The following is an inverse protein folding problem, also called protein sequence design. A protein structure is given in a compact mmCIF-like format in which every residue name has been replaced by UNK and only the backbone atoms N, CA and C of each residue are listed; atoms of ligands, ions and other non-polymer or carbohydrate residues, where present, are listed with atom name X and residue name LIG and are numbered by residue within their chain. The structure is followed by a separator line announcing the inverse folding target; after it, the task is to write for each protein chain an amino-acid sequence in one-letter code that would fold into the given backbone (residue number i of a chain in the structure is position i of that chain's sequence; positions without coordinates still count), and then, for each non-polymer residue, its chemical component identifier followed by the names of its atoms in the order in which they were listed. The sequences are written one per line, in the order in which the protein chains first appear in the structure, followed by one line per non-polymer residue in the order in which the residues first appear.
data_IF_159972587110
#
_entry.id   IF_159972587110
#
_cell.length_a   1.000
_cell.length_b   1.000
_cell.length_c   1.000
_cell.angle_alpha   90.00
_cell.angle_beta   90.00
_cell.angle_gamma   90.00
#
_symmetry.space_group_name_H-M   'P 1'
#
loop_
_entity.id
_entity.type
_entity.pdbx_description
1 polymer ?
#
# COMPACT_ATOMS: atom_id res chain seq x y z
N UNK A 1 -6.05 -37.07 -6.95
CA UNK A 1 -5.86 -35.71 -8.12
C UNK A 1 -5.29 -34.88 -7.20
N UNK A 2 -3.73 -34.88 -8.62
CA UNK A 2 -2.51 -34.18 -8.32
C UNK A 2 -2.89 -32.96 -8.30
N UNK A 3 -2.32 -32.22 -6.69
CA UNK A 3 -2.42 -30.62 -6.32
C UNK A 3 -1.69 -29.87 -7.22
N UNK A 4 -2.39 -28.87 -8.18
CA UNK A 4 -2.06 -27.80 -8.74
C UNK A 4 -1.48 -26.40 -7.77
N UNK A 5 -0.24 -25.94 -8.66
CA UNK A 5 -0.16 -24.86 -7.90
C UNK A 5 -0.79 -23.70 -7.67
N UNK A 6 -1.95 -23.61 -8.87
CA UNK A 6 -2.94 -22.37 -8.82
C UNK A 6 -3.51 -22.49 -7.36
N UNK A 7 -3.74 -23.73 -7.34
CA UNK A 7 -4.99 -24.25 -5.62
C UNK A 7 -4.33 -23.50 -4.78
N UNK A 8 -3.01 -23.83 -4.69
CA UNK A 8 -1.84 -23.08 -3.48
C UNK A 8 -1.08 -21.51 -3.64
N UNK A 9 -2.32 -21.12 -3.82
CA UNK A 9 -2.27 -19.59 -3.98
C UNK A 9 -1.85 -18.76 -2.53
N UNK A 10 -2.46 -19.11 -1.87
CA UNK A 10 -1.66 -18.76 -0.30
C UNK A 10 -0.46 -19.01 -0.24
N UNK A 11 -0.14 -19.90 -0.26
CA UNK A 11 1.39 -20.24 0.17
C UNK A 11 2.76 -19.34 -0.98
N UNK A 12 1.92 -18.66 -1.36
CA UNK A 12 3.00 -17.69 -2.49
C UNK A 12 2.68 -16.28 -2.24
N UNK A 13 2.26 -16.00 -1.55
CA UNK A 13 1.87 -14.27 -1.12
C UNK A 13 3.05 -14.06 -0.25
N UNK A 14 4.31 -14.89 0.62
CA UNK A 14 5.15 -14.21 1.09
C UNK A 14 4.98 -13.92 2.47
N UNK A 15 3.87 -14.69 2.85
CA UNK A 15 3.04 -14.35 4.20
C UNK A 15 4.14 -15.61 5.43
N UNK A 16 4.65 -16.32 5.27
CA UNK A 16 5.39 -17.73 5.50
C UNK A 16 6.54 -17.43 5.34
N UNK A 17 7.76 -17.38 5.87
CA UNK A 17 9.13 -17.74 5.49
C UNK A 17 9.01 -19.60 4.92
N UNK A 18 9.19 -19.46 3.70
CA UNK A 18 9.96 -20.76 3.14
C UNK A 18 10.77 -21.29 3.56
N UNK A 19 11.61 -22.60 3.59
CA UNK A 19 12.41 -23.18 4.32
C UNK A 19 12.72 -23.53 2.71
N UNK A 20 13.91 -22.99 1.98
CA UNK A 20 14.84 -23.50 1.31
C UNK A 20 16.14 -24.50 1.29
N UNK A 21 16.11 -25.72 0.44
CA UNK A 21 16.68 -26.70 0.85
C UNK A 21 17.72 -26.82 -0.68
N UNK A 22 19.00 -27.18 -0.39
CA UNK A 22 20.31 -27.59 -1.51
C UNK A 22 21.00 -28.34 -1.05
N UNK A 23 21.74 -28.69 -2.16
CA UNK A 23 22.79 -29.54 -2.20
C UNK A 23 23.52 -29.13 -3.00
N UNK A 24 25.29 -28.85 -1.79
CA UNK A 24 26.75 -28.79 -2.90
C UNK A 24 26.65 -30.14 -4.03
N UNK A 25 27.85 -29.99 -4.74
CA UNK A 25 28.37 -31.03 -5.46
C UNK A 25 28.39 -32.20 -4.84
N UNK A 26 29.34 -32.05 -3.80
CA UNK A 26 29.78 -32.93 -2.72
C UNK A 26 28.46 -33.81 -2.19
N UNK A 27 27.15 -33.45 -1.82
CA UNK A 27 26.23 -33.75 -1.18
C UNK A 27 25.89 -33.36 -0.03
N UNK A 28 26.87 -32.31 0.08
CA UNK A 28 26.57 -31.33 1.32
C UNK A 28 25.24 -30.59 1.65
N UNK A 29 24.59 -30.90 2.31
CA UNK A 29 23.04 -30.29 2.68
C UNK A 29 23.66 -28.93 2.97
N UNK A 30 22.39 -27.95 2.53
CA UNK A 30 21.89 -26.67 3.33
C UNK A 30 20.94 -26.20 3.09
N UNK A 31 20.15 -25.78 4.40
CA UNK A 31 18.81 -24.92 4.36
C UNK A 31 19.01 -23.44 4.87
N UNK A 32 18.23 -22.50 4.46
CA UNK A 32 17.92 -21.45 4.25
C UNK A 32 16.61 -21.01 4.41
N UNK A 33 16.06 -19.99 5.17
CA UNK A 33 14.99 -19.26 4.75
C UNK A 33 14.99 -18.22 4.03
N UNK A 34 13.43 -18.36 3.36
CA UNK A 34 13.11 -17.50 2.34
C UNK A 34 12.57 -16.14 2.08
N UNK A 35 12.37 -15.22 2.03
CA UNK A 35 11.13 -14.76 2.76
C UNK A 35 9.68 -14.21 1.64
N UNK A 36 9.94 -14.72 0.54
CA UNK A 36 8.58 -14.47 -0.47
C UNK A 36 9.32 -15.76 -1.70
N UNK A 37 8.06 -16.24 -2.08
CA UNK A 37 8.01 -17.33 -2.82
C UNK A 37 7.16 -16.36 -3.97
N UNK A 38 6.85 -16.49 -5.13
CA UNK A 38 5.74 -16.36 -6.21
C UNK A 38 5.23 -17.29 -6.88
N UNK A 39 4.03 -17.04 -7.44
CA UNK A 39 3.48 -18.01 -8.44
C UNK A 39 3.90 -17.29 -9.76
N UNK A 40 4.27 -18.06 -10.25
CA UNK A 40 4.44 -17.57 -11.88
C UNK A 40 3.39 -18.22 -12.88
N UNK A 41 3.31 -19.65 -13.02
CA UNK A 41 2.26 -20.36 -13.77
C UNK A 41 1.96 -21.44 -13.35
N UNK A 42 1.37 -22.53 -14.34
CA UNK A 42 1.23 -23.91 -13.77
C UNK A 42 1.96 -24.77 -12.99
N UNK A 43 3.47 -24.61 -13.66
CA UNK A 43 4.65 -25.52 -13.33
C UNK A 43 5.19 -24.79 -12.51
N UNK A 44 5.87 -23.50 -12.56
CA UNK A 44 6.81 -22.84 -12.29
C UNK A 44 6.02 -21.73 -10.85
N UNK A 45 7.77 -21.73 -9.86
CA UNK A 45 7.17 -20.62 -8.90
C UNK A 45 8.71 -19.96 -9.17
N UNK A 46 8.73 -18.52 -8.35
CA UNK A 46 9.88 -17.98 -8.49
C UNK A 46 10.35 -17.58 -6.69
N UNK A 47 11.67 -17.58 -6.44
CA UNK A 47 12.24 -17.28 -5.40
C UNK A 47 13.31 -16.21 -5.19
N UNK A 48 12.94 -15.72 -4.29
CA UNK A 48 13.86 -14.18 -4.36
C UNK A 48 15.23 -14.21 -3.95
N UNK A 49 16.25 -13.92 -4.61
CA UNK A 49 17.20 -13.77 -4.40
C UNK A 49 17.55 -12.58 -3.85
N UNK A 50 17.96 -12.29 -2.65
CA UNK A 50 18.11 -10.83 -1.99
C UNK A 50 19.64 -11.32 -1.40
N UNK A 51 20.35 -12.07 -1.03
CA UNK A 51 21.60 -12.62 -0.40
C UNK A 51 22.49 -13.05 -1.36
N UNK A 52 24.21 -12.88 -1.22
CA UNK A 52 24.93 -13.43 -1.98
C UNK A 52 24.57 -14.70 -1.04
N UNK A 53 24.24 -16.25 -0.97
CA UNK A 53 24.67 -17.32 -0.14
C UNK A 53 25.19 -18.39 -0.72
N UNK A 54 25.06 -19.51 0.16
CA UNK A 54 25.50 -20.76 0.10
C UNK A 54 24.38 -20.90 -1.09
N UNK A 55 23.26 -21.14 -1.08
CA UNK A 55 22.17 -21.89 -1.66
C UNK A 55 22.19 -21.85 -3.05
N UNK A 56 22.60 -20.43 -3.39
CA UNK A 56 22.75 -20.08 -5.01
C UNK A 56 23.81 -20.78 -5.58
N UNK A 57 25.07 -20.96 -4.88
CA UNK A 57 26.44 -21.25 -4.87
C UNK A 57 25.66 -22.65 -5.56
N UNK A 58 25.30 -23.94 -4.54
CA UNK A 58 24.44 -24.77 -4.37
C UNK A 58 23.44 -25.03 -5.99
N UNK A 59 23.27 -24.50 -5.80
CA UNK A 59 21.68 -24.27 -7.51
C UNK A 59 22.65 -24.07 -8.52
N UNK A 60 23.68 -23.15 -8.50
CA UNK A 60 24.38 -23.09 -9.78
C UNK A 60 25.21 -24.62 -10.41
N UNK A 61 25.57 -25.49 -9.29
CA UNK A 61 26.34 -26.50 -9.29
C UNK A 61 25.48 -27.72 -9.11
N UNK A 62 24.37 -27.78 -8.96
CA UNK A 62 23.34 -28.88 -8.53
C UNK A 62 22.19 -28.07 -8.58
N UNK A 63 21.52 -28.04 -9.84
CA UNK A 63 19.84 -27.41 -9.90
C UNK A 63 19.00 -27.76 -9.57
N UNK A 64 18.86 -29.75 -8.24
CA UNK A 64 17.99 -29.63 -8.01
C UNK A 64 17.74 -29.03 -6.23
N UNK A 65 16.47 -28.89 -5.97
CA UNK A 65 15.97 -27.92 -5.05
C UNK A 65 14.92 -28.72 -4.24
N UNK A 66 14.51 -28.24 -3.11
CA UNK A 66 13.55 -28.59 -1.99
C UNK A 66 12.69 -27.15 -1.34
N UNK A 67 11.69 -27.11 -1.54
CA UNK A 67 10.71 -25.99 -0.63
C UNK A 67 10.03 -26.30 0.68
N UNK A 68 9.84 -25.80 1.25
CA UNK A 68 8.87 -26.08 2.38
C UNK A 68 8.22 -24.58 2.64
N UNK A 69 6.97 -24.69 1.81
CA UNK A 69 5.47 -23.92 1.84
C UNK A 69 4.62 -24.04 2.80
N UNK A 70 3.86 -23.31 3.26
CA UNK A 70 2.77 -23.23 4.91
C UNK A 70 1.59 -22.69 3.51
N UNK A 71 0.68 -22.90 3.90
CA UNK A 71 -1.01 -22.65 3.35
C UNK A 71 -1.08 -21.32 4.52
N UNK A 72 -0.61 -20.07 4.65
CA UNK A 72 -1.61 -19.27 5.94
C UNK A 72 -2.87 -19.97 6.33
N UNK A 73 -4.03 -19.94 5.39
CA UNK A 73 -5.59 -19.87 5.99
C UNK A 73 -5.51 -21.90 6.30
N UNK A 74 -5.03 -22.53 6.35
CA UNK A 74 -4.90 -23.49 6.86
C UNK A 74 -4.25 -24.41 7.44
N UNK A 75 -2.95 -23.90 7.00
CA UNK A 75 -1.72 -24.25 8.13
C UNK A 75 -1.04 -25.62 7.60
N UNK A 76 -1.26 -25.91 6.61
CA UNK A 76 -0.96 -26.71 5.51
C UNK A 76 0.37 -26.78 4.71
N UNK A 77 1.34 -27.58 5.52
CA UNK A 77 2.56 -28.02 4.89
C UNK A 77 2.63 -28.21 3.81
N UNK A 78 3.24 -28.45 3.10
CA UNK A 78 3.68 -28.42 1.49
C UNK A 78 5.39 -28.73 1.21
N UNK A 79 5.93 -29.69 0.58
CA UNK A 79 7.65 -29.81 0.26
C UNK A 79 6.85 -29.86 -1.46
N UNK A 80 8.03 -29.03 -1.97
CA UNK A 80 8.24 -29.05 -3.37
C UNK A 80 9.62 -29.28 -3.69
N UNK A 81 9.59 -30.33 -4.59
CA UNK A 81 10.59 -30.51 -5.49
C UNK A 81 11.02 -29.49 -6.48
N UNK A 82 12.15 -29.16 -6.54
CA UNK A 82 12.22 -28.11 -7.79
C UNK A 82 13.30 -28.09 -8.47
N UNK A 83 13.67 -27.71 -9.39
CA UNK A 83 14.55 -28.07 -10.84
C UNK A 83 15.09 -26.08 -11.00
N UNK A 84 15.46 -25.43 -10.99
CA UNK A 84 16.28 -24.33 -10.90
C UNK A 84 16.55 -23.76 -12.77
N UNK A 85 15.82 -23.11 -13.54
CA UNK A 85 15.91 -23.09 -14.47
C UNK A 85 16.10 -22.02 -15.12
N UNK A 86 16.34 -20.62 -14.61
CA UNK A 86 16.81 -19.00 -15.30
C UNK A 86 16.85 -18.26 -14.09
N UNK A 87 17.67 -17.39 -14.00
CA UNK A 87 17.31 -15.97 -13.52
C UNK A 87 16.53 -14.68 -14.06
N UNK A 88 15.56 -13.79 -13.21
CA UNK A 88 14.92 -12.41 -13.92
C UNK A 88 15.71 -11.51 -13.09
N UNK A 89 16.35 -10.98 -13.52
CA UNK A 89 17.12 -9.42 -12.75
C UNK A 89 15.97 -7.78 -13.48
N UNK A 90 14.82 -8.33 -14.44
CA UNK A 90 14.18 -6.95 -14.57
C UNK A 90 12.45 -7.31 -15.56
N UNK A 91 11.58 -7.02 -15.40
CA UNK A 91 10.46 -7.57 -15.88
C UNK A 91 9.16 -7.66 -15.30
N UNK A 92 8.14 -7.82 -15.23
CA UNK A 92 6.61 -7.59 -14.50
C UNK A 92 6.84 -8.56 -13.33
N UNK A 93 7.90 -9.72 -13.46
CA UNK A 93 7.65 -10.52 -12.29
C UNK A 93 8.81 -10.15 -11.53
N UNK A 94 9.90 -9.55 -11.70
CA UNK A 94 10.86 -9.73 -11.05
C UNK A 94 10.63 -7.83 -10.01
N UNK A 95 9.52 -6.85 -10.65
CA UNK A 95 8.98 -5.68 -10.45
C UNK A 95 7.87 -5.88 -9.67
N UNK A 96 7.08 -7.08 -9.65
CA UNK A 96 6.16 -7.65 -8.60
C UNK A 96 7.05 -7.81 -7.45
N UNK A 97 7.42 -8.91 -7.40
CA UNK A 97 8.49 -8.83 -6.18
C UNK A 97 9.31 -7.88 -5.36
N UNK A 98 9.89 -7.28 -6.36
CA UNK A 98 10.86 -5.68 -5.83
C UNK A 98 9.84 -4.93 -4.81
N UNK A 99 8.43 -4.79 -5.43
CA UNK A 99 7.94 -3.89 -4.88
C UNK A 99 6.87 -3.84 -3.79
N UNK A 100 7.27 -5.66 -3.34
CA UNK A 100 6.78 -6.19 -2.09
C UNK A 100 8.06 -5.95 -1.12
N UNK A 101 9.22 -6.35 -1.26
CA UNK A 101 10.50 -6.09 -0.55
C UNK A 101 10.49 -4.45 -0.59
N UNK A 102 10.54 -4.20 -1.13
CA UNK A 102 10.52 -2.35 -0.80
C UNK A 102 9.64 -2.02 0.31
N UNK A 103 8.06 -2.09 -0.17
CA UNK A 103 7.08 -1.95 0.82
C UNK A 103 7.23 -2.25 2.35
N UNK A 104 7.54 -3.66 2.41
CA UNK A 104 7.95 -4.14 3.79
C UNK A 104 9.84 -3.42 4.27
N UNK A 105 9.86 -3.62 3.89
CA UNK A 105 11.36 -2.81 3.73
C UNK A 105 11.36 -1.14 4.30
N UNK A 106 10.24 -0.50 3.64
CA UNK A 106 10.24 0.51 3.99
C UNK A 106 9.37 1.26 5.16
N UNK A 107 8.50 -0.11 5.65
CA UNK A 107 7.80 0.01 7.20
C UNK A 107 8.89 -0.54 8.30
N UNK A 108 10.17 -0.93 7.69
CA UNK A 108 10.87 -1.51 8.96
C UNK A 108 12.17 -0.57 9.00
N UNK A 109 12.16 0.54 8.75
CA UNK A 109 12.94 1.81 8.47
C UNK A 109 14.15 1.19 7.71
N UNK A 110 14.16 -0.18 6.69
CA UNK A 110 15.76 -0.73 6.15
C UNK A 110 15.34 -0.29 4.46
N UNK A 111 14.84 0.53 4.47
CA UNK A 111 14.70 0.80 2.47
C UNK A 111 16.26 1.07 2.25
N UNK A 112 16.79 -0.16 1.35
CA UNK A 112 17.61 -0.19 0.76
C UNK A 112 18.55 -1.37 1.19
N UNK A 113 18.19 -2.20 2.10
CA UNK A 113 18.99 -3.02 2.50
C UNK A 113 18.72 -4.18 1.89
N UNK A 114 16.98 -4.31 1.92
CA UNK A 114 16.32 -5.63 1.22
C UNK A 114 16.68 -5.12 -0.24
N UNK A 115 17.63 -5.33 -1.06
CA UNK A 115 17.42 -5.25 -2.53
C UNK A 115 17.22 -6.90 -3.20
N UNK A 116 15.92 -7.15 -4.31
CA UNK A 116 15.87 -7.96 -5.04
C UNK A 116 17.00 -7.94 -5.89
N UNK A 117 17.99 -9.17 -6.14
CA UNK A 117 18.64 -9.17 -6.95
C UNK A 117 18.21 -9.91 -8.07
N UNK A 118 17.65 -10.82 -7.65
CA UNK A 118 17.04 -11.77 -9.33
C UNK A 118 15.76 -12.34 -8.06
N UNK A 119 14.46 -12.60 -9.15
CA UNK A 119 13.55 -13.61 -9.37
C UNK A 119 14.01 -15.18 -9.96
N UNK A 120 14.69 -16.01 -9.09
CA UNK A 120 14.97 -17.46 -9.36
C UNK A 120 13.80 -18.19 -9.75
N UNK A 121 13.71 -18.62 -11.19
CA UNK A 121 12.65 -19.51 -11.32
C UNK A 121 12.90 -21.06 -11.67
N UNK A 122 12.04 -21.86 -11.10
CA UNK A 122 12.18 -22.83 -10.70
C UNK A 122 10.90 -24.04 -11.37
N UNK A 123 11.04 -24.81 -12.13
CA UNK A 123 10.28 -25.94 -12.27
C UNK A 123 9.71 -26.58 -10.95
N UNK A 124 8.52 -26.79 -10.71
CA UNK A 124 8.22 -27.50 -9.87
C UNK A 124 8.16 -29.41 -10.57
N UNK A 125 8.47 -29.89 -9.79
CA UNK A 125 8.37 -31.03 -10.64
C UNK A 125 7.42 -32.36 -9.30
N UNK A 126 7.83 -31.89 -8.14
CA UNK A 126 6.60 -32.70 -7.74
C UNK A 126 6.11 -31.81 -6.51
N UNK A 127 5.07 -32.20 -5.82
CA UNK A 127 4.27 -31.39 -4.59
C UNK A 127 4.23 -32.70 -3.70
N UNK A 128 4.19 -32.45 -2.26
CA UNK A 128 4.09 -34.03 -1.28
C UNK A 128 3.17 -32.60 -0.40
N UNK A 129 2.33 -33.51 0.22
CA UNK A 129 1.55 -32.58 1.93
C UNK A 129 2.73 -33.42 2.79
N UNK A 130 3.12 -32.35 3.35
CA UNK A 130 4.04 -32.74 4.80
C UNK A 130 2.96 -33.26 5.89
N UNK A 131 2.91 -34.16 6.34
CA UNK A 131 2.09 -34.62 7.71
C UNK A 131 2.08 -33.59 8.72
N UNK A 132 0.57 -33.37 9.12
CA UNK A 132 1.14 -32.87 10.41
C UNK A 132 2.08 -33.42 11.21
N UNK A 133 2.59 -32.42 11.91
CA UNK A 133 3.47 -32.23 12.75
C UNK A 133 2.35 -32.53 14.08
N UNK A 134 2.90 -33.61 14.99
CA UNK A 134 1.62 -33.72 15.85
C UNK A 134 2.74 -32.59 17.50
N UNK A 135 2.15 -31.30 17.40
CA UNK A 135 2.57 -30.49 18.19
C UNK A 135 1.21 -29.68 18.68
N UNK A 136 1.25 -29.81 19.80
CA UNK A 136 -0.22 -28.87 20.18
C UNK A 136 0.35 -27.39 20.36
N UNK A 137 0.32 -26.59 19.45
CA UNK A 137 0.12 -24.84 19.12
C UNK A 137 -1.07 -25.27 18.75
N UNK A 138 -1.61 -24.37 19.67
CA UNK A 138 -3.19 -23.68 19.39
C UNK A 138 -3.07 -23.30 17.69
N UNK A 139 -4.34 -24.22 17.52
CA UNK A 139 -4.54 -24.00 16.07
C UNK A 139 -5.06 -22.05 16.40
N UNK A 140 -3.97 -21.65 15.00
CA UNK A 140 -4.06 -20.47 14.79
C UNK A 140 -5.07 -20.75 13.23
N UNK A 141 -5.93 -20.11 13.99
CA UNK A 141 -7.39 -20.03 12.45
C UNK A 141 -7.45 -19.02 11.99
N UNK A 142 -6.74 -19.05 11.10
CA UNK A 142 -7.38 -17.26 10.32
C UNK A 142 -8.67 -16.93 10.28
N UNK A 143 -9.32 -15.63 10.65
CA UNK A 143 -10.55 -15.66 10.68
C UNK A 143 -10.95 -15.70 8.92
N UNK A 144 -12.37 -16.48 9.30
CA UNK A 144 -12.79 -17.49 8.53
C UNK A 144 -13.15 -16.72 6.85
N UNK A 145 -12.55 -16.88 5.88
CA UNK A 145 -12.45 -16.75 4.71
C UNK A 145 -13.60 -15.99 4.26
N UNK A 146 -13.66 -14.65 4.35
CA UNK A 146 -14.95 -14.71 3.49
C UNK A 146 -14.61 -14.49 2.19
N UNK A 147 -15.26 -15.54 1.35
CA UNK A 147 -15.50 -15.43 0.04
C UNK A 147 -16.50 -14.62 -0.13
N UNK A 148 -15.96 -13.46 -0.77
CA UNK A 148 -16.85 -12.56 -1.29
C UNK A 148 -17.97 -13.30 -2.57
N UNK A 149 -19.17 -13.19 -2.15
CA UNK A 149 -19.68 -13.83 -3.42
C UNK A 149 -19.54 -13.08 -4.21
N UNK A 150 -19.59 -13.80 -5.77
CA UNK A 150 -19.03 -12.90 -6.57
C UNK A 150 -20.78 -11.52 -7.14
N UNK A 151 -21.45 -12.56 -7.09
CA UNK A 151 -22.75 -11.80 -7.07
C UNK A 151 -22.81 -10.45 -6.65
N UNK A 152 -23.02 -10.81 -4.75
CA UNK A 152 -22.96 -9.78 -3.99
C UNK A 152 -21.78 -8.69 -4.24
N UNK A 153 -20.86 -9.34 -4.94
CA UNK A 153 -19.47 -8.07 -5.13
C UNK A 153 -20.35 -7.24 -6.08
N UNK A 154 -20.76 -7.83 -7.11
CA UNK A 154 -21.02 -7.38 -8.80
C UNK A 154 -21.87 -6.38 -7.65
N UNK A 155 -22.98 -6.39 -7.16
CA UNK A 155 -24.11 -5.84 -6.60
C UNK A 155 -23.46 -4.53 -5.58
N UNK A 156 -22.30 -4.67 -5.36
CA UNK A 156 -21.92 -3.73 -4.41
C UNK A 156 -21.01 -2.68 -5.50
N UNK A 157 -20.22 -3.20 -6.24
CA UNK A 157 -19.63 -2.35 -7.16
C UNK A 157 -20.37 -1.41 -7.75
N UNK A 158 -21.45 -2.14 -8.32
CA UNK A 158 -22.61 -1.36 -9.11
C UNK A 158 -23.49 0.03 -7.89
N UNK A 159 -23.38 -0.82 -6.72
CA UNK A 159 -23.97 0.27 -6.26
C UNK A 159 -22.94 1.72 -5.98
N UNK A 160 -22.19 1.25 -5.64
CA UNK A 160 -20.77 2.38 -5.68
C UNK A 160 -20.53 3.14 -6.55
N UNK A 161 -20.80 2.56 -7.64
CA UNK A 161 -20.50 3.11 -8.89
C UNK A 161 -21.72 4.67 -9.28
N UNK A 162 -22.98 4.09 -9.08
CA UNK A 162 -24.30 4.91 -8.98
C UNK A 162 -24.03 5.50 -7.55
N UNK A 163 -23.21 5.80 -6.72
CA UNK A 163 -22.30 6.57 -5.01
C UNK A 163 -21.90 7.60 -6.22
N UNK A 164 -20.63 7.31 -6.83
CA UNK A 164 -19.85 8.15 -7.60
C UNK A 164 -20.31 9.41 -8.71
N UNK A 165 -21.02 8.53 -9.55
CA UNK A 165 -22.05 9.31 -10.49
C UNK A 165 -22.72 10.42 -9.95
N UNK A 166 -23.67 10.17 -8.51
CA UNK A 166 -24.47 10.97 -8.08
C UNK A 166 -23.60 11.64 -7.23
N UNK A 167 -22.18 11.75 -6.40
CA UNK A 167 -22.07 13.06 -5.72
C UNK A 167 -21.79 14.23 -6.55
N UNK A 168 -22.28 14.97 -5.70
CA UNK A 168 -22.10 16.93 -6.27
C UNK A 168 -21.10 17.13 -6.34
N UNK A 169 -19.84 17.05 -5.28
CA UNK A 169 -18.80 17.63 -4.41
C UNK A 169 -17.72 16.37 -4.62
N UNK A 170 -16.30 17.05 -4.00
CA UNK A 170 -15.24 15.51 -4.38
C UNK A 170 -15.48 14.99 -3.05
N UNK A 171 -15.78 16.03 -1.66
CA UNK A 171 -15.94 15.31 -0.53
C UNK A 171 -16.94 14.37 -0.36
N UNK A 172 -18.07 14.74 -0.63
CA UNK A 172 -18.99 13.87 -0.65
C UNK A 172 -18.80 12.47 -1.93
N UNK A 173 -18.35 12.26 -2.91
CA UNK A 173 -17.26 11.61 -3.61
C UNK A 173 -16.84 10.46 -2.26
N UNK A 174 -15.76 11.40 -2.01
CA UNK A 174 -15.12 10.86 -0.99
C UNK A 174 -15.16 9.69 0.52
N UNK A 175 -16.16 10.43 0.45
CA UNK A 175 -16.86 9.81 1.96
C UNK A 175 -17.85 9.16 2.10
N UNK A 176 -18.89 9.07 0.70
CA UNK A 176 -19.44 7.99 0.03
C UNK A 176 -18.76 6.57 -0.27
N UNK A 177 -17.75 6.79 -0.70
CA UNK A 177 -16.97 5.63 -1.15
C UNK A 177 -15.94 4.99 -0.01
N UNK A 178 -15.71 5.87 0.92
CA UNK A 178 -14.87 5.02 2.46
C UNK A 178 -15.89 4.61 2.90
N UNK A 179 -17.57 4.88 2.78
CA UNK A 179 -18.35 4.30 4.03
C UNK A 179 -18.41 3.04 2.96
N UNK A 180 -18.93 3.34 1.78
CA UNK A 180 -19.31 1.40 0.92
C UNK A 180 -18.40 0.99 1.01
N UNK A 181 -16.73 0.43 1.15
CA UNK A 181 -15.96 0.51 1.37
C UNK A 181 -16.36 -0.48 2.68
N UNK A 182 -16.81 -0.17 3.58
CA UNK A 182 -16.92 -0.19 4.97
C UNK A 182 -17.76 -1.21 4.81
N UNK A 183 -19.39 -0.41 4.79
CA UNK A 183 -20.43 -1.33 4.28
C UNK A 183 -20.27 -2.63 3.68
N UNK A 184 -19.90 -2.74 2.61
CA UNK A 184 -20.26 -4.28 1.53
C UNK A 184 -18.97 -5.02 1.45
N UNK A 185 -17.73 -4.22 1.85
CA UNK A 185 -16.91 -5.50 2.64
C UNK A 185 -16.04 -5.62 3.41
N UNK A 186 -16.59 -4.62 4.33
CA UNK A 186 -16.21 -4.82 6.10
C UNK A 186 -14.66 -4.37 6.37
N UNK A 187 -14.18 -3.58 5.32
CA UNK A 187 -12.74 -2.80 5.63
C UNK A 187 -13.54 -1.62 6.55
N UNK A 188 -12.46 -1.62 7.91
CA UNK A 188 -13.22 -0.28 9.11
C UNK A 188 -12.28 0.63 8.93
N UNK A 189 -10.99 0.17 8.04
CA UNK A 189 -9.50 1.51 8.13
C UNK A 189 -9.48 1.85 6.54
N UNK A 190 -9.81 2.58 6.22
CA UNK A 190 -9.43 3.15 4.69
C UNK A 190 -9.22 4.52 4.26
N UNK A 191 -8.78 5.00 3.57
CA UNK A 191 -7.85 6.82 3.12
C UNK A 191 -7.76 6.41 2.04
N UNK A 192 -8.03 7.83 1.41
CA UNK A 192 -7.30 8.07 -0.44
C UNK A 192 -6.53 9.26 0.25
N UNK A 193 -5.56 9.14 -1.12
CA UNK A 193 -4.47 10.09 -0.75
C UNK A 193 -4.48 10.32 -2.35
N UNK A 194 -3.70 12.10 -2.56
CA UNK A 194 -4.21 12.70 -3.97
C UNK A 194 -2.82 13.01 -4.48
N UNK A 195 -2.09 13.15 -5.44
CA UNK A 195 -0.97 13.15 -5.68
C UNK A 195 -0.84 14.55 -5.71
N UNK A 196 0.13 14.96 -4.72
CA UNK A 196 0.74 16.53 -4.18
C UNK A 196 0.69 17.75 -5.34
N UNK A 197 1.38 18.60 -5.03
CA UNK A 197 1.37 19.93 -5.78
C UNK A 197 3.40 19.87 -5.69
N UNK A 198 3.98 19.18 -4.65
CA UNK A 198 5.54 18.47 -4.17
C UNK A 198 5.55 17.86 -5.41
N UNK A 199 6.52 17.29 -5.80
CA UNK A 199 6.49 16.25 -7.01
C UNK A 199 6.92 14.99 -5.97
N UNK A 200 6.40 13.67 -6.46
CA UNK A 200 6.34 12.28 -5.87
C UNK A 200 5.93 12.12 -4.15
N UNK A 201 4.94 13.66 -4.17
CA UNK A 201 4.37 13.18 -2.56
C UNK A 201 2.96 12.96 -2.83
N UNK A 202 2.01 12.57 -1.76
CA UNK A 202 0.96 12.06 -1.43
C UNK A 202 0.36 12.73 -0.49
N UNK A 203 -1.12 13.55 -0.89
CA UNK A 203 -1.60 13.99 0.60
C UNK A 203 -2.79 13.29 0.82
N UNK A 204 -3.02 12.87 2.11
CA UNK A 204 -4.31 12.46 2.74
C UNK A 204 -5.56 13.25 2.43
N UNK A 205 -6.34 13.16 1.64
CA UNK A 205 -7.32 14.31 1.59
C UNK A 205 -8.83 13.24 2.76
N UNK A 206 -9.50 12.28 2.77
CA UNK A 206 -9.98 11.84 2.96
C UNK A 206 -9.36 10.16 3.72
N UNK A 207 -10.05 10.36 5.07
CA UNK A 207 -9.87 9.11 5.98
C UNK A 207 -10.81 8.40 6.95
N UNK A 208 -11.55 6.94 7.15
CA UNK A 208 -12.57 7.06 7.82
C UNK A 208 -11.55 5.37 8.67
N UNK A 209 -12.23 5.49 9.74
CA UNK A 209 -11.52 4.23 11.02
C UNK A 209 -10.41 5.30 11.73
N UNK A 210 -10.16 5.89 11.43
CA UNK A 210 -8.62 6.48 12.74
C UNK A 210 -9.39 7.19 13.78
N UNK A 211 -8.59 7.11 14.74
CA UNK A 211 -9.03 7.51 15.98
C UNK A 211 -8.25 9.66 15.23
N UNK A 212 -7.71 9.61 14.66
CA UNK A 212 -6.78 11.04 14.68
C UNK A 212 -6.98 11.82 13.15
N UNK A 213 -8.26 10.77 12.08
CA UNK A 213 -8.06 11.33 11.22
C UNK A 213 -7.01 11.14 10.06
N UNK A 214 -5.50 11.85 10.46
CA UNK A 214 -4.84 11.88 9.53
C UNK A 214 -5.03 12.82 8.21
N UNK A 215 -5.99 13.52 7.67
CA UNK A 215 -6.31 14.40 6.66
C UNK A 215 -5.45 15.22 6.58
N UNK A 216 -4.55 15.21 5.73
CA UNK A 216 -2.88 16.49 5.58
C UNK A 216 -2.21 16.02 5.73
N UNK A 217 -1.94 14.82 6.14
CA UNK A 217 -0.69 13.96 6.24
C UNK A 217 -0.31 13.81 4.83
N UNK A 218 1.67 14.07 4.87
CA UNK A 218 2.45 13.96 3.36
C UNK A 218 2.90 12.33 3.54
N UNK A 219 2.39 11.92 2.70
CA UNK A 219 3.46 10.56 2.40
C UNK A 219 4.50 10.95 0.55
N UNK A 220 5.69 10.70 0.93
CA UNK A 220 6.20 10.69 0.23
C UNK A 220 6.39 9.51 -0.84
N UNK A 221 6.71 9.11 -1.96
CA UNK A 221 6.97 7.78 -2.89
C UNK A 221 7.86 6.86 -2.52
N UNK A 222 7.49 5.94 -2.17
CA UNK A 222 8.59 4.61 -1.19
C UNK A 222 8.28 4.65 0.17
N UNK A 223 7.46 5.54 0.42
CA UNK A 223 6.98 5.47 2.01
C UNK A 223 5.76 4.51 2.39
N UNK A 224 6.01 3.40 2.93
CA UNK A 224 5.23 2.56 3.29
C UNK A 224 4.27 2.20 2.19
N UNK A 225 2.78 1.18 2.02
CA UNK A 225 2.55 0.51 1.03
C UNK A 225 2.09 1.74 0.39
N UNK A 226 1.52 2.72 0.92
CA UNK A 226 1.05 3.73 0.06
C UNK A 226 1.83 4.61 -1.29
N UNK A 227 3.03 4.47 -0.60
CA UNK A 227 3.94 5.84 -1.19
C UNK A 227 4.60 4.73 -2.38
N UNK A 228 5.14 3.08 -2.14
CA UNK A 228 5.52 2.65 -2.82
C UNK A 228 4.07 1.78 -4.27
N UNK A 229 2.77 2.03 -3.65
CA UNK A 229 2.06 1.95 -4.52
C UNK A 229 2.07 3.29 -5.38
N UNK A 230 1.79 4.23 -5.05
CA UNK A 230 2.40 5.55 -5.87
C UNK A 230 3.43 5.33 -7.10
N UNK A 231 4.49 5.10 -6.08
CA UNK A 231 5.70 5.81 -7.59
C UNK A 231 5.19 3.79 -8.35
N UNK A 232 5.58 3.03 -8.00
CA UNK A 232 5.19 2.11 -8.91
C UNK A 232 3.76 2.04 -9.92
N UNK A 233 3.05 2.67 -9.46
CA UNK A 233 1.67 2.64 -10.35
C UNK A 233 0.89 1.43 -10.43
N UNK A 234 1.44 0.35 -9.50
CA UNK A 234 0.78 -1.18 -9.24
C UNK A 234 0.00 -1.34 -7.81
N UNK A 235 -1.04 -2.17 -7.70
CA UNK A 235 -1.47 -2.79 -6.53
C UNK A 235 -0.34 -3.40 -5.71
N UNK A 236 -0.42 -3.01 -4.37
CA UNK A 236 0.53 -3.76 -3.48
C UNK A 236 -0.80 -4.14 -2.34
N UNK A 237 -0.55 -5.21 -1.94
CA UNK A 237 -1.04 -6.44 -0.63
C UNK A 237 0.05 -6.41 0.08
N UNK A 238 0.25 -6.15 1.79
CA UNK A 238 0.94 -6.72 2.40
C UNK A 238 -0.32 -7.64 3.41
N UNK A 239 -0.05 -8.97 3.50
CA UNK A 239 -0.46 -9.63 3.80
C UNK A 239 -0.36 -9.82 5.52
N UNK A 240 0.69 -9.71 6.05
CA UNK A 240 1.34 -10.29 7.34
C UNK A 240 2.54 -8.73 7.55
N UNK A 241 2.50 -8.05 8.14
CA UNK A 241 3.28 -6.82 8.23
C UNK A 241 4.29 -7.21 9.61
N UNK A 242 3.64 -7.82 10.48
CA UNK A 242 4.33 -8.49 11.79
C UNK A 242 5.05 -9.31 11.20
N UNK A 243 4.80 -10.41 10.94
CA UNK A 243 6.23 -11.88 10.18
C UNK A 243 7.44 -10.82 9.17
N UNK A 244 6.60 -10.43 8.34
CA UNK A 244 7.42 -9.54 7.61
C UNK A 244 8.66 -8.28 8.34
N UNK A 245 8.20 -7.98 9.67
CA UNK A 245 8.70 -7.00 10.41
C UNK A 245 9.54 -7.81 11.08
N UNK A 246 9.39 -8.98 11.71
CA UNK A 246 10.13 -9.78 12.21
C UNK A 246 11.58 -10.37 11.90
N UNK A 247 11.49 -10.43 10.44
CA UNK A 247 12.55 -10.96 9.70
C UNK A 247 13.29 -10.25 9.21
N UNK A 248 12.92 -8.28 9.16
CA UNK A 248 13.15 -7.36 8.70
C UNK A 248 13.89 -6.53 10.23
N UNK A 249 13.51 -7.22 11.26
CA UNK A 249 13.97 -6.53 12.86
C UNK A 249 15.61 -7.42 12.78
N UNK A 250 15.62 -8.91 12.85
CA UNK A 250 16.67 -9.75 12.66
C UNK A 250 17.71 -9.34 11.67
N UNK A 251 17.26 -8.75 10.53
CA UNK A 251 18.20 -8.26 9.55
C UNK A 251 18.88 -6.95 9.66
N UNK A 252 17.79 -5.89 10.33
CA UNK A 252 18.15 -4.44 10.87
C UNK A 252 19.22 -5.12 12.18
N UNK A 253 19.40 -5.72 13.17
CA UNK A 253 20.18 -5.62 13.77
C UNK A 253 21.53 -6.19 13.41
N UNK A 254 22.05 -7.28 12.50
CA UNK A 254 22.80 -7.25 11.78
C UNK A 254 23.35 -6.31 11.02
N UNK A 255 22.72 -5.82 10.03
CA UNK A 255 22.98 -4.30 9.57
C UNK A 255 23.39 -3.14 10.31
N UNK A 256 22.74 -2.95 11.69
CA UNK A 256 23.53 -2.05 12.57
C UNK A 256 24.71 -2.80 13.15
N UNK A 257 25.45 -3.80 13.18
CA UNK A 257 26.10 -4.47 14.14
C UNK A 257 27.40 -3.79 13.19
N UNK A 258 27.01 -3.90 11.77
CA UNK A 258 28.10 -3.45 10.31
C UNK A 258 28.19 -2.25 10.45
N UNK A 259 27.70 -1.37 11.17
CA UNK A 259 27.65 0.10 11.30
C UNK A 259 26.51 0.85 10.18
N UNK A 260 25.53 0.11 9.72
CA UNK A 260 24.25 0.79 9.00
C UNK A 260 23.45 1.71 10.58
N UNK A 261 23.38 3.08 9.78
CA UNK A 261 21.83 3.73 10.69
C UNK A 261 20.66 3.82 9.90
N UNK A 262 19.58 3.37 10.81
CA UNK A 262 18.83 3.06 10.36
C UNK A 262 18.25 5.16 9.65
N UNK A 263 17.48 5.68 9.02
CA UNK A 263 16.76 6.58 8.59
C UNK A 263 15.75 6.76 9.53
N UNK A 264 15.61 8.11 10.10
CA UNK A 264 14.16 8.76 10.69
C UNK A 264 13.09 8.10 9.61
N UNK A 265 12.16 7.54 10.54
CA UNK A 265 10.89 6.76 10.30
C UNK A 265 10.08 8.52 10.24
N UNK A 266 9.87 8.66 8.96
CA UNK A 266 8.46 9.50 9.00
C UNK A 266 7.53 8.89 9.57
N UNK A 267 6.23 9.34 10.43
CA UNK A 267 5.27 8.53 10.59
C UNK A 267 4.37 8.69 10.08
N UNK A 268 3.86 7.53 9.09
CA UNK A 268 2.92 7.34 8.34
C UNK A 268 1.58 7.72 8.51
N UNK A 269 0.74 8.26 7.96
CA UNK A 269 -0.99 7.92 8.37
C UNK A 269 -1.38 6.72 8.18
N UNK A 270 -2.45 6.57 9.64
CA UNK A 270 -2.77 5.22 9.15
C UNK A 270 -2.99 4.70 10.44
N UNK A 271 -2.68 3.57 10.56
CA UNK A 271 -3.42 2.72 12.00
C UNK A 271 -1.63 2.82 12.46
N UNK A 272 -1.20 2.64 13.59
CA UNK A 272 0.08 2.82 13.69
C UNK A 272 0.88 1.35 13.90
N UNK A 273 0.45 0.30 13.97
CA UNK A 273 1.01 -1.06 13.93
C UNK A 273 -0.31 -1.83 13.26
N UNK A 274 -0.44 -1.55 11.54
CA UNK A 274 -1.39 -2.60 10.95
C UNK A 274 -0.72 -4.05 11.12
N UNK A 275 -1.52 -5.02 10.60
CA UNK A 275 -1.13 -5.71 10.62
C UNK A 275 -1.09 -6.65 8.95
N UNK A 276 -2.36 -5.95 8.32
CA UNK A 276 -2.24 -6.16 6.43
C UNK A 276 -2.87 -4.76 6.33
N UNK A 277 -2.42 -4.70 5.10
CA UNK A 277 -2.56 -3.34 4.23
C UNK A 277 -2.46 -3.56 2.48
N UNK A 278 -3.67 -2.95 2.08
CA UNK A 278 -3.93 -2.93 0.41
C UNK A 278 -3.30 -1.37 0.04
N UNK A 279 -2.59 -1.42 -1.10
CA UNK A 279 -2.80 0.24 -1.53
C UNK A 279 -2.82 -0.43 -2.66
N UNK A 280 -4.18 0.67 -3.17
CA UNK A 280 -4.33 0.63 -5.01
C UNK A 280 -4.18 2.21 -5.47
N UNK A 281 -3.19 2.25 -6.59
CA UNK A 281 -3.20 3.15 -7.36
C UNK A 281 -4.35 4.04 -8.08
N UNK A 282 -4.65 4.70 -7.97
CA UNK A 282 -5.76 5.76 -8.63
C UNK A 282 -5.17 5.97 -9.69
N UNK A 283 -5.19 5.97 -11.16
CA UNK A 283 -4.24 5.93 -12.31
C UNK A 283 -5.49 5.98 -13.47
N UNK A 284 -5.10 7.44 -14.08
CA UNK A 284 -6.37 7.60 -15.31
C UNK A 284 -5.14 7.85 -16.83
N UNK A 285 -5.17 7.29 -17.63
CA UNK A 285 -4.41 7.42 -19.10
C UNK A 285 -2.85 7.71 -18.32
N UNK A 286 -2.56 6.78 -17.79
CA UNK A 286 -0.85 6.75 -17.03
C UNK A 286 -0.92 7.65 -15.97
N UNK A 287 -1.75 8.80 -15.30
CA UNK A 287 -1.21 9.72 -14.91
C UNK A 287 -1.55 9.24 -13.25
N UNK A 288 -0.62 9.03 -12.58
CA UNK A 288 -1.38 8.67 -10.79
C UNK A 288 -2.11 9.85 -10.72
N UNK A 289 -3.21 10.13 -9.86
CA UNK A 289 -4.17 11.20 -9.37
C UNK A 289 -4.10 10.53 -7.97
N UNK A 290 -4.02 9.49 -7.58
CA UNK A 290 -3.70 9.03 -5.53
C UNK A 290 -3.38 7.93 -5.55
N UNK A 291 -3.81 7.23 -4.05
CA UNK A 291 -3.96 6.06 -3.98
C UNK A 291 -5.35 5.96 -2.90
N UNK A 292 -5.52 4.74 -2.91
CA UNK A 292 -6.98 4.23 -2.10
C UNK A 292 -5.82 3.26 -1.48
N UNK A 293 -5.92 3.63 0.25
CA UNK A 293 -5.04 2.71 1.05
C UNK A 293 -6.02 2.14 2.18
N UNK A 294 -6.40 0.74 1.97
CA UNK A 294 -6.49 0.28 3.40
C UNK A 294 -5.88 -0.77 4.52
N UNK A 295 -6.30 -0.98 5.19
CA UNK A 295 -5.77 -0.96 6.09
C UNK A 295 -6.74 -2.25 7.38
N UNK A 296 -5.47 -3.22 8.29
CA UNK A 296 -6.01 -4.17 8.83
C UNK A 296 -5.55 -4.42 10.41
N UNK A 297 -6.04 -4.43 11.72
CA UNK A 297 -5.16 -4.56 12.52
C UNK A 297 -5.22 -6.59 12.57
N UNK A 298 -5.55 -7.64 11.62
CA UNK A 298 -6.14 -8.26 11.60
C UNK A 298 -4.59 -8.91 10.11
N UNK A 299 -4.11 -10.13 10.78
CA UNK A 299 -3.62 -10.28 9.79
C UNK A 299 -4.03 -11.36 8.36
N UNK A 300 -4.06 -11.41 7.07
CA UNK A 300 -4.64 -11.97 6.27
C UNK A 300 -6.03 -11.48 5.80
N UNK A 301 -6.07 -10.08 6.16
CA UNK A 301 -7.46 -10.21 5.71
C UNK A 301 -7.52 -9.22 4.41
N UNK A 302 -6.56 -9.32 3.89
CA UNK A 302 -6.98 -8.93 1.67
C UNK A 302 -6.47 -10.26 1.58
N UNK A 303 -6.93 -10.88 0.50
CA UNK A 303 -7.21 -11.93 -0.17
C UNK A 303 -7.09 -11.47 -1.83
N UNK A 304 -6.63 -12.32 -2.81
CA UNK A 304 -6.52 -11.77 -4.50
C UNK A 304 -7.83 -10.95 -4.62
N UNK A 305 -8.83 -11.84 -4.22
CA UNK A 305 -10.04 -10.82 -4.84
C UNK A 305 -10.31 -9.39 -4.07
N UNK A 306 -10.02 -9.62 -2.71
CA UNK A 306 -10.36 -8.39 -2.24
C UNK A 306 -9.61 -7.47 -2.99
N UNK A 307 -8.03 -7.21 -2.98
CA UNK A 307 -6.97 -6.54 -4.05
C UNK A 307 -8.07 -6.64 -5.42
N UNK A 308 -8.68 -7.55 -6.18
CA UNK A 308 -8.80 -7.15 -7.28
C UNK A 308 -10.64 -6.11 -7.63
N UNK A 309 -11.01 -6.50 -6.70
CA UNK A 309 -11.96 -5.97 -6.22
C UNK A 309 -12.23 -4.47 -5.95
N UNK A 310 -10.53 -4.42 -5.04
CA UNK A 310 -10.36 -2.33 -4.84
C UNK A 310 -9.80 -1.97 -6.05
N UNK A 311 -9.41 -2.77 -6.75
CA UNK A 311 -8.33 -2.48 -7.75
C UNK A 311 -10.18 -1.85 -9.21
N UNK A 312 -10.43 -2.41 -9.46
CA UNK A 312 -11.81 -2.28 -10.30
C UNK A 312 -12.31 -1.03 -9.25
N UNK A 313 -12.66 -0.29 -8.28
CA UNK A 313 -13.58 0.19 -7.69
C UNK A 313 -12.08 1.73 -7.97
N UNK A 314 -11.25 1.39 -7.75
CA UNK A 314 -10.36 2.26 -8.05
C UNK A 314 -10.03 2.79 -8.84
N UNK A 315 -10.14 1.97 -10.11
CA UNK A 315 -10.04 2.87 -11.30
C UNK A 315 -11.39 3.75 -11.62
N UNK A 316 -12.29 3.04 -11.17
CA UNK A 316 -13.68 3.97 -11.28
C UNK A 316 -13.48 5.53 -11.14
N UNK A 317 -13.20 4.97 -9.42
CA UNK A 317 -13.06 6.61 -8.67
C UNK A 317 -11.88 7.54 -9.13
N UNK A 318 -10.83 7.04 -9.34
CA UNK A 318 -9.69 7.51 -10.35
C UNK A 318 -10.84 8.41 -11.32
N UNK A 319 -11.32 7.70 -11.77
CA UNK A 319 -11.85 8.68 -13.40
C UNK A 319 -13.03 9.72 -12.74
N UNK A 320 -13.57 9.40 -12.00
CA UNK A 320 -14.96 10.28 -11.39
C UNK A 320 -13.67 11.92 -10.08
N UNK A 321 -12.73 11.13 -9.73
CA UNK A 321 -11.61 12.06 -8.59
C UNK A 321 -11.47 13.61 -9.96
N UNK A 322 -10.75 12.93 -11.22
CA UNK A 322 -10.23 13.63 -11.89
C UNK A 322 -11.16 14.13 -12.80
N UNK A 323 -12.66 14.11 -13.35
CA UNK A 323 -13.61 14.56 -13.38
C UNK A 323 -13.89 15.92 -12.55
N UNK A 324 -14.11 15.81 -11.36
CA UNK A 324 -14.87 16.63 -10.80
C UNK A 324 -13.33 17.27 -10.24
N UNK A 325 -12.01 16.80 -10.01
CA UNK A 325 -11.37 18.53 -10.34
C UNK A 325 -10.95 19.09 -11.73
N UNK A 326 -11.54 18.75 -12.80
CA UNK A 326 -11.32 19.59 -14.25
C UNK A 326 -13.28 20.12 -14.21
N UNK A 327 -14.02 19.67 -13.39
CA UNK A 327 -15.05 20.57 -13.35
C UNK A 327 -14.88 21.57 -12.33
N UNK A 328 -13.79 21.80 -11.07
CA UNK A 328 -13.37 22.33 -10.20
C UNK A 328 -12.96 23.75 -10.72
N UNK A 329 -11.85 23.07 -11.61
CA UNK A 329 -11.06 23.86 -12.45
C UNK A 329 -11.64 24.79 -13.95
N UNK A 330 -12.47 24.33 -14.23
CA UNK A 330 -13.50 25.25 -15.02
C UNK A 330 -14.43 25.82 -14.22
N UNK A 331 -15.35 25.87 -13.17
CA UNK A 331 -15.70 26.69 -12.77
C UNK A 331 -15.58 27.94 -11.82
N UNK A 332 -13.50 27.76 -11.62
CA UNK A 332 -12.97 28.86 -10.89
C UNK A 332 -13.10 29.67 -12.81
N UNK A 333 -13.20 31.12 -12.59
CA UNK A 333 -13.68 32.19 -13.28
C UNK A 333 -12.07 32.70 -13.35
N UNK A 334 -11.52 32.11 -14.81
CA UNK A 334 -10.33 32.59 -15.25
C UNK A 334 -10.01 33.97 -15.11
N UNK A 335 -8.64 33.69 -13.74
CA UNK A 335 -8.60 35.07 -13.54
C UNK A 335 -7.62 35.96 -14.83
N UNK A 336 -8.63 37.14 -14.70
CA UNK A 336 -8.27 38.32 -15.31
C UNK A 336 -6.84 38.48 -15.47
N UNK A 337 -6.26 38.52 -16.28
CA UNK A 337 -4.86 39.23 -16.74
C UNK A 337 -4.44 39.98 -15.51
N UNK A 338 -3.90 39.76 -14.39
CA UNK A 338 -3.77 40.57 -13.58
C UNK A 338 -2.76 42.05 -14.00
N UNK A 339 -3.58 43.38 -14.16
CA UNK A 339 -2.82 44.23 -14.56
C UNK A 339 -1.84 44.53 -14.38
N UNK A 340 -0.99 45.22 -14.17
CA UNK A 340 0.85 45.25 -13.40
C UNK A 340 0.46 46.12 -12.38
N UNK A 341 1.30 45.01 -11.17
CA UNK A 341 0.82 45.75 -10.04
C UNK A 341 2.23 46.69 -9.88
N UNK A 342 1.68 47.96 -9.78
CA UNK A 342 2.51 49.20 -9.29
C UNK A 342 3.98 48.59 -8.09
N UNK A 343 5.01 48.39 -8.32
CA UNK A 343 5.96 48.52 -7.46
C UNK A 343 5.49 49.16 -6.35
N UNK A 344 5.00 49.24 -5.25
CA UNK A 344 4.66 49.40 -3.64
C UNK A 344 5.49 49.30 -2.56
N UNK A 345 6.32 49.92 -2.10
CA UNK A 345 7.04 50.09 -0.89
C UNK A 345 6.26 49.57 -0.04
N UNK A 346 6.76 48.14 0.81
CA UNK A 346 6.13 47.87 2.18
C UNK A 346 6.09 48.63 2.84
N UNK A 347 5.01 48.82 3.48
CA UNK A 347 4.62 49.52 4.59
C UNK A 347 3.94 48.32 5.27
N UNK A 348 4.19 47.69 6.11
CA UNK A 348 3.25 47.02 7.07
C UNK A 348 2.11 47.58 7.51
N UNK A 349 0.91 47.79 7.27
CA UNK A 349 -0.36 48.51 8.26
C UNK A 349 -0.72 47.02 8.80
N UNK A 350 -0.82 47.40 10.25
CA UNK A 350 -1.71 46.77 11.25
C UNK A 350 -2.98 46.88 10.72
N UNK A 351 -4.09 46.67 10.04
CA UNK A 351 -5.37 46.92 10.10
C UNK A 351 -6.02 45.43 10.49
N UNK A 352 -7.22 45.54 11.22
CA UNK A 352 -7.91 44.34 11.23
C UNK A 352 -8.58 43.87 9.59
N UNK A 353 -7.97 42.74 9.39
CA UNK A 353 -8.90 41.93 8.55
C UNK A 353 -10.14 41.66 8.15
N UNK A 354 -11.10 41.19 7.99
CA UNK A 354 -12.10 40.20 8.06
C UNK A 354 -12.03 39.54 7.21
N UNK A 355 -12.39 37.92 7.79
CA UNK A 355 -12.39 36.64 7.27
C UNK A 355 -13.81 35.94 7.36
N UNK A 356 -13.87 35.98 6.06
CA UNK A 356 -15.78 35.24 6.34
C UNK A 356 -15.48 34.13 5.64
N UNK A 357 -16.12 33.03 5.85
CA UNK A 357 -16.32 31.13 5.21
C UNK A 357 -17.18 31.20 5.46
N UNK A 358 -17.66 31.05 3.56
CA UNK A 358 -18.87 30.45 3.59
C UNK A 358 -18.85 29.08 3.00
N UNK A 359 -19.62 28.53 3.73
CA UNK A 359 -19.81 26.66 4.25
C UNK A 359 -20.54 25.90 3.01
N UNK A 360 -21.43 26.81 2.52
CA UNK A 360 -21.82 26.56 1.08
C UNK A 360 -20.99 26.05 -0.14
N UNK A 361 -20.36 26.74 -0.33
CA UNK A 361 -19.31 27.15 -1.08
C UNK A 361 -17.67 26.28 -0.91
N UNK A 362 -17.77 26.50 0.36
CA UNK A 362 -16.37 26.10 0.72
C UNK A 362 -15.50 26.84 0.32
N UNK A 363 -15.28 28.86 0.66
CA UNK A 363 -14.69 29.57 0.21
C UNK A 363 -14.32 30.45 1.33
N UNK A 364 -13.14 31.37 1.83
CA UNK A 364 -12.66 31.67 2.51
C UNK A 364 -12.48 33.33 1.80
N UNK A 365 -13.19 34.17 2.25
CA UNK A 365 -12.70 35.73 1.88
C UNK A 365 -12.19 36.24 2.65
N UNK A 366 -11.13 37.31 2.14
CA UNK A 366 -10.23 38.44 2.65
C UNK A 366 -10.75 39.67 2.37
N UNK A 367 -11.28 40.43 3.33
CA UNK A 367 -11.92 41.87 3.42
C UNK A 367 -12.70 41.87 2.22
N UNK A 368 -13.56 41.06 1.95
CA UNK A 368 -14.71 40.73 0.78
C UNK A 368 -13.86 40.29 -0.36
N UNK A 369 -12.71 40.35 -0.58
CA UNK A 369 -12.03 39.61 -2.13
C UNK A 369 -11.43 37.98 -1.85
N UNK A 370 -11.60 37.62 -2.77
CA UNK A 370 -11.46 36.08 -2.99
C UNK A 370 -10.18 35.47 -2.47
N UNK A 371 -9.75 34.51 -1.33
CA UNK A 371 -9.14 33.75 -0.58
C UNK A 371 -8.29 32.27 -1.33
N UNK A 372 -9.14 31.63 -1.25
CA UNK A 372 -9.03 30.16 -0.88
C UNK A 372 -10.37 29.34 -1.22
N UNK A 373 -10.64 28.63 -1.87
CA UNK A 373 -11.86 27.43 -1.70
C UNK A 373 -11.44 25.88 -1.32
N UNK A 374 -12.81 25.30 -1.33
CA UNK A 374 -12.15 23.87 -1.41
C UNK A 374 -11.77 23.05 -0.67
N UNK A 375 -10.90 22.31 0.00
CA UNK A 375 -10.26 21.69 0.93
C UNK A 375 -9.67 22.49 1.87
N UNK A 376 -8.14 22.92 1.01
CA UNK A 376 -7.45 24.65 1.83
C UNK A 376 -8.25 25.46 2.04
N UNK A 377 -9.60 25.86 2.27
CA UNK A 377 -10.22 26.74 2.93
C UNK A 377 -10.35 26.14 4.19
N UNK A 378 -11.23 24.79 3.78
CA UNK A 378 -11.66 24.30 4.92
C UNK A 378 -10.79 24.03 6.28
N UNK A 379 -9.44 23.82 5.65
CA UNK A 379 -7.96 23.55 6.63
C UNK A 379 -7.87 24.66 7.16
N UNK A 380 -7.57 26.13 6.19
CA UNK A 380 -7.29 27.39 6.50
C UNK A 380 -8.10 27.61 8.09
N UNK A 381 -9.78 27.35 7.27
CA UNK A 381 -10.63 28.43 8.11
C UNK A 381 -10.50 27.37 9.77
N UNK A 382 -10.29 25.88 9.63
CA UNK A 382 -10.02 25.42 10.80
C UNK A 382 -9.15 25.20 11.61
N UNK A 383 -7.93 26.22 10.60
CA UNK A 383 -6.35 26.22 11.65
C UNK A 383 -6.88 27.94 12.42
N UNK A 384 -7.88 28.76 11.62
CA UNK A 384 -8.07 29.78 11.88
C UNK A 384 -8.98 30.06 13.37
N UNK A 385 -10.04 28.91 13.23
CA UNK A 385 -10.43 28.94 14.70
C UNK A 385 -10.07 27.79 15.69
N UNK A 386 -9.11 27.28 15.41
CA UNK A 386 -8.02 26.58 16.66
C UNK A 386 -7.27 28.02 17.36
N UNK A 387 -6.48 28.70 16.09
CA UNK A 387 -6.28 29.90 16.40
C UNK A 387 -6.75 31.23 17.45
N UNK A 388 -8.10 31.04 17.25
CA UNK A 388 -8.97 32.58 17.77
C UNK A 388 -9.41 31.45 19.24
N UNK A 389 -9.52 30.34 19.64
CA UNK A 389 -9.60 29.84 20.57
C UNK A 389 -8.65 29.78 21.39
N UNK A 390 -7.27 29.26 20.92
CA UNK A 390 -6.07 28.58 22.15
C UNK A 390 -5.21 29.48 21.72
N UNK A 391 -4.81 31.05 21.00
CA UNK A 391 -4.10 31.62 20.71
C UNK A 391 -2.45 30.67 19.78
N UNK A 392 -3.13 30.08 19.06
CA UNK A 392 -1.99 29.14 18.63
C UNK A 392 -1.97 29.42 17.38
N UNK A 393 -1.08 29.58 17.03
CA UNK A 393 -0.08 30.55 15.86
C UNK A 393 0.43 29.25 14.98
N UNK A 394 0.89 28.29 15.56
CA UNK A 394 2.03 27.40 15.18
C UNK A 394 1.30 26.05 14.46
N UNK A 395 1.08 25.12 13.47
CA UNK A 395 0.27 23.98 13.28
C UNK A 395 1.44 22.85 12.73
N UNK A 396 0.91 21.71 12.71
CA UNK A 396 1.86 20.99 12.24
C UNK A 396 0.96 19.79 11.40
N UNK A 397 1.16 19.24 10.38
CA UNK A 397 0.83 18.00 9.66
C UNK A 397 0.07 17.41 10.30
N UNK A 398 -0.04 17.21 11.67
CA UNK A 398 -0.43 16.00 12.28
C UNK A 398 -1.87 16.48 13.18
N UNK A 399 -2.28 17.70 13.04
CA UNK A 399 -3.27 18.66 13.63
C UNK A 399 -4.09 18.76 12.29
#
# INVERSE_FOLDING_TARGET
MSLGLEQMTPCFQGLLPSMFFTCAKDGTPNAAFLSHVDYVDATHVALSFQFSNKSRRNVAENPQAMIRVIDPDTNQGYMMRLKFERSETSGPLFDRMFLRIEAIASYAGLKGIFKLKAADIYLVESIELVPEEVGRQERWSPPGRRHLDPVFTMKALQELSGRMNSAGTLNELLESILSGIKEYFGFSHSMILLAGEKPNTLITIASRGYPQGGVGSEVQFGGGVMGVAAGAQQPIRISSLVRGMLFALAAKKRAEERGWRPQEQVKLPGLENPASQLGVPLVVRGELIGVLCIESKTPYRFHEDDKNTIEMLGASLAIAIQNMQLKEAREEPSAVPAAPRPAGNGKTRHGKHELTYYASDEVVMLDGEYLIRSLPARILWRLLQVHKREGRAEFTNRE
#
